data_IF_441607592627
#
_entry.id   IF_441607592627
#
_cell.length_a   1.000
_cell.length_b   1.000
_cell.length_c   1.000
_cell.angle_alpha   90.00
_cell.angle_beta   90.00
_cell.angle_gamma   90.00
#
_symmetry.space_group_name_H-M   'P 1'
#
loop_
_entity.id
_entity.type
_entity.pdbx_description
1 polymer ?
#
# COMPACT_ATOMS: atom_id res chain seq x y z
N UNK A 1 1.07 -15.65 10.13
CA UNK A 1 0.99 -14.44 9.70
C UNK A 1 0.99 -14.30 8.13
N UNK A 2 0.20 -14.48 7.41
CA UNK A 2 0.06 -14.48 5.76
C UNK A 2 0.25 -13.06 5.27
N UNK A 3 1.62 -12.97 4.89
CA UNK A 3 2.36 -11.99 4.37
C UNK A 3 2.91 -12.50 3.12
N UNK A 4 1.71 -11.77 1.98
CA UNK A 4 1.68 -12.20 0.24
C UNK A 4 2.47 -11.48 -0.06
N UNK A 5 4.12 -11.87 -0.46
CA UNK A 5 5.24 -11.24 -1.29
C UNK A 5 4.40 -11.24 -3.00
N UNK A 6 4.84 -9.88 -3.23
CA UNK A 6 4.67 -10.00 -5.01
C UNK A 6 5.10 -11.11 -5.80
N UNK A 7 5.21 -10.98 -7.09
CA UNK A 7 6.12 -12.45 -7.69
C UNK A 7 7.52 -11.75 -7.75
N UNK A 8 7.94 -10.83 -7.46
CA UNK A 8 9.09 -10.60 -7.52
C UNK A 8 9.99 -10.86 -6.17
N UNK A 9 9.20 -11.14 -4.88
CA UNK A 9 9.92 -11.58 -3.51
C UNK A 9 9.32 -10.15 -2.57
N UNK A 10 8.83 -9.11 -3.08
CA UNK A 10 8.55 -7.71 -2.47
C UNK A 10 7.09 -7.62 -1.92
N UNK A 11 7.44 -7.17 -0.97
CA UNK A 11 5.91 -7.11 -0.30
C UNK A 11 5.79 -5.46 -0.10
N UNK A 12 4.78 -5.41 -0.82
CA UNK A 12 4.38 -3.93 -1.07
C UNK A 12 2.85 -3.34 -0.26
N UNK A 13 2.05 -4.63 -0.25
CA UNK A 13 0.86 -4.63 -0.14
C UNK A 13 0.36 -5.71 1.05
N UNK A 14 -0.32 -5.07 2.26
CA UNK A 14 -0.95 -5.73 3.05
C UNK A 14 -2.18 -6.62 3.12
N UNK A 15 -2.42 -7.56 3.41
CA UNK A 15 -4.05 -8.36 3.21
C UNK A 15 -4.80 -7.76 4.39
N UNK A 16 -5.91 -6.88 4.21
CA UNK A 16 -6.39 -6.64 5.20
C UNK A 16 -7.57 -7.81 5.98
N UNK A 17 -8.05 -8.89 4.71
CA UNK A 17 -8.96 -9.94 5.13
C UNK A 17 -8.24 -11.24 4.58
N UNK A 18 -8.22 -12.42 4.87
CA UNK A 18 -7.77 -13.45 4.50
C UNK A 18 -9.05 -14.86 4.23
N UNK A 19 -9.36 -15.23 3.05
CA UNK A 19 -9.87 -16.40 3.21
C UNK A 19 -9.61 -17.40 3.41
N UNK A 20 -10.33 -18.57 4.88
CA UNK A 20 -9.72 -19.37 5.37
C UNK A 20 -11.15 -20.29 5.27
N UNK A 21 -11.23 -21.23 4.29
CA UNK A 21 -12.01 -22.56 4.35
C UNK A 21 -13.31 -21.78 4.12
N UNK A 22 -13.43 -20.84 3.32
CA UNK A 22 -14.82 -20.25 2.35
C UNK A 22 -15.29 -19.13 3.71
N UNK A 23 -14.54 -18.44 5.18
CA UNK A 23 -15.28 -17.43 5.88
C UNK A 23 -13.73 -16.44 5.37
N UNK A 24 -14.34 -15.38 5.84
CA UNK A 24 -13.52 -14.34 6.24
C UNK A 24 -12.92 -14.11 7.23
N UNK A 25 -11.65 -14.09 7.57
CA UNK A 25 -10.69 -13.17 8.50
C UNK A 25 -10.31 -12.40 8.80
N UNK A 26 -10.42 -11.13 9.49
CA UNK A 26 -9.66 -9.95 9.67
C UNK A 26 -7.80 -10.21 10.00
N UNK A 27 -7.32 -9.42 9.08
CA UNK A 27 -5.26 -9.71 9.09
C UNK A 27 -5.30 -8.87 10.93
N UNK A 28 -3.95 -9.41 11.57
CA UNK A 28 -3.64 -8.92 12.79
C UNK A 28 -3.74 -6.99 12.85
N UNK A 29 -3.43 -6.63 11.56
CA UNK A 29 -3.21 -4.88 11.57
C UNK A 29 -5.02 -4.23 11.45
N UNK A 30 -5.81 -4.82 10.89
CA UNK A 30 -6.96 -4.83 10.58
C UNK A 30 -7.94 -4.57 11.88
N UNK A 31 -7.42 -5.92 12.96
CA UNK A 31 -7.93 -6.50 14.62
C UNK A 31 -7.22 -5.25 15.38
N UNK A 32 -5.86 -5.07 15.31
CA UNK A 32 -5.68 -4.34 16.01
C UNK A 32 -6.56 -2.35 16.04
N UNK A 33 -6.91 -1.90 14.77
CA UNK A 33 -7.68 -0.95 14.79
C UNK A 33 -8.94 -1.07 15.01
N UNK A 34 -9.92 -2.37 15.44
CA UNK A 34 -11.06 -2.71 15.67
C UNK A 34 -11.09 -2.43 16.94
N UNK A 35 -10.19 -3.07 17.58
CA UNK A 35 -9.76 -2.92 19.18
C UNK A 35 -9.69 -1.68 19.76
N UNK A 36 -8.98 -0.88 18.95
CA UNK A 36 -8.27 0.49 19.30
C UNK A 36 -9.23 1.66 18.92
N UNK A 37 -10.38 1.28 17.44
CA UNK A 37 -11.31 1.97 17.81
C UNK A 37 -12.32 1.65 18.52
N UNK A 38 -12.74 0.74 19.53
CA UNK A 38 -13.38 -0.25 20.16
C UNK A 38 -15.05 0.24 19.94
N UNK A 39 -14.89 -0.74 18.54
CA UNK A 39 -15.63 -1.47 18.01
C UNK A 39 -15.37 -3.31 17.74
N UNK A 40 -16.93 -3.64 17.37
CA UNK A 40 -17.03 -5.02 17.41
C UNK A 40 -17.27 -5.65 16.09
N UNK A 41 -17.16 -4.55 14.94
CA UNK A 41 -17.86 -4.67 13.53
C UNK A 41 -16.91 -4.42 12.51
N UNK A 42 -17.12 -4.94 11.49
CA UNK A 42 -16.32 -4.85 10.23
C UNK A 42 -17.29 -4.59 9.26
N UNK A 43 -17.72 -3.89 8.59
CA UNK A 43 -18.49 -3.20 7.18
C UNK A 43 -17.61 -3.83 5.49
N UNK A 44 -17.17 -4.48 4.86
CA UNK A 44 -16.98 -4.65 3.72
C UNK A 44 -17.88 -4.13 2.41
N UNK A 45 -17.24 -3.37 2.07
CA UNK A 45 -17.57 -3.04 0.65
C UNK A 45 -17.02 -3.82 -0.62
N UNK A 46 -18.07 -4.80 -1.44
CA UNK A 46 -17.57 -5.07 -2.25
C UNK A 46 -18.13 -4.58 -3.87
N UNK A 47 -17.69 -4.50 -4.70
CA UNK A 47 -18.10 -4.42 -6.37
C UNK A 47 -17.83 -4.84 -7.20
N UNK A 48 -17.96 -4.73 -8.65
CA UNK A 48 -17.98 -5.62 -9.47
C UNK A 48 -16.54 -6.77 -9.66
N UNK A 49 -15.57 -5.71 -9.42
CA UNK A 49 -13.91 -5.89 -9.42
C UNK A 49 -12.87 -6.55 -8.08
N UNK A 50 -14.37 -6.75 -7.25
CA UNK A 50 -13.66 -7.63 -5.80
C UNK A 50 -14.07 -6.78 -4.63
N UNK A 51 -12.98 -6.69 -3.20
CA UNK A 51 -13.46 -5.87 -2.26
C UNK A 51 -12.81 -4.48 -2.63
N UNK A 52 -13.92 -3.41 -2.45
CA UNK A 52 -13.52 -2.12 -2.56
C UNK A 52 -12.97 -1.48 -1.71
N UNK A 53 -13.35 -1.35 -0.15
CA UNK A 53 -12.51 -0.91 0.83
C UNK A 53 -13.58 -2.17 2.01
N UNK A 54 -12.79 -1.97 3.06
CA UNK A 54 -12.99 -1.86 4.08
C UNK A 54 -13.46 -0.75 5.21
N UNK A 55 -14.25 -0.86 6.14
CA UNK A 55 -14.63 0.43 7.21
C UNK A 55 -14.96 -0.53 8.79
N UNK A 56 -14.01 0.00 9.88
CA UNK A 56 -14.79 -0.16 10.88
C UNK A 56 -15.57 0.98 11.38
N UNK A 57 -16.84 0.83 11.75
CA UNK A 57 -17.89 1.76 12.20
C UNK A 57 -17.83 3.21 12.62
N UNK A 58 -16.78 2.95 13.81
CA UNK A 58 -16.43 3.80 14.57
C UNK A 58 -15.14 4.50 13.95
N UNK A 59 -14.65 4.13 12.97
CA UNK A 59 -13.53 4.64 12.44
C UNK A 59 -13.68 5.02 10.98
N UNK A 60 -12.35 5.20 10.19
CA UNK A 60 -12.32 5.74 8.70
C UNK A 60 -12.57 4.59 8.03
N UNK A 61 -13.01 4.55 6.57
CA UNK A 61 -12.83 3.76 5.50
C UNK A 61 -11.57 3.49 5.22
N UNK A 62 -11.12 2.67 5.02
CA UNK A 62 -9.71 2.21 4.78
C UNK A 62 -10.09 1.27 2.89
N UNK A 63 -9.58 2.61 1.57
CA UNK A 63 -9.61 2.05 0.66
C UNK A 63 -8.83 0.48 0.17
N UNK A 64 -9.20 -0.34 -0.28
CA UNK A 64 -8.25 -1.59 -0.75
C UNK A 64 -8.34 -2.07 -2.26
N UNK A 65 -7.46 -2.25 -2.55
CA UNK A 65 -7.46 -3.53 -4.14
C UNK A 65 -8.55 -4.53 -3.89
N UNK A 66 -8.77 -5.35 -5.24
CA UNK A 66 -9.39 -6.34 -5.35
C UNK A 66 -9.43 -7.55 -4.20
N UNK A 67 -8.82 -7.56 -3.86
CA UNK A 67 -8.11 -8.59 -3.25
C UNK A 67 -8.24 -8.41 -1.98
N UNK A 68 -8.67 -6.96 -1.49
CA UNK A 68 -8.88 -6.27 0.16
C UNK A 68 -7.80 -6.45 0.68
N UNK A 69 -6.29 -5.54 -0.11
CA UNK A 69 -5.11 -5.25 0.44
C UNK A 69 -4.98 -4.04 0.24
N UNK A 70 -3.99 -3.28 1.43
CA UNK A 70 -3.92 -1.99 1.57
C UNK A 70 -2.67 -1.92 1.29
N UNK A 71 -2.22 -0.95 0.07
CA UNK A 71 -0.84 -0.67 -0.14
C UNK A 71 -0.21 0.36 1.07
N UNK A 72 1.36 0.17 1.65
CA UNK A 72 1.95 0.65 2.48
C UNK A 72 2.42 1.65 2.27
N UNK A 73 2.28 2.55 3.11
CA UNK A 73 3.28 3.64 2.68
C UNK A 73 4.48 3.24 3.68
N UNK A 74 5.36 3.16 3.17
CA UNK A 74 7.05 3.17 3.82
C UNK A 74 7.52 4.37 3.90
N UNK A 75 6.91 5.35 4.11
CA UNK A 75 7.32 6.96 4.47
C UNK A 75 7.07 7.06 5.85
N UNK A 76 6.56 6.73 6.58
CA UNK A 76 6.48 6.44 8.02
C UNK A 76 7.10 5.56 9.34
N UNK A 77 8.49 6.35 9.74
CA UNK A 77 8.88 4.95 10.41
C UNK A 77 8.22 5.36 12.27
N UNK A 78 8.06 3.98 12.38
CA UNK A 78 7.69 4.06 13.58
C UNK A 78 8.82 3.55 14.75
N UNK A 79 8.50 4.22 15.81
CA UNK A 79 9.60 4.14 16.52
C UNK A 79 10.12 2.81 17.24
N UNK A 80 11.01 2.20 17.38
CA UNK A 80 11.17 0.84 17.86
C UNK A 80 12.32 1.34 18.98
N UNK A 81 12.21 0.20 20.35
CA UNK A 81 12.91 0.31 21.74
C UNK A 81 12.87 -0.87 21.64
N UNK A 82 14.23 -1.29 21.89
CA UNK A 82 14.97 -2.59 23.05
C UNK A 82 13.72 -2.74 23.80
N UNK A 83 13.38 -3.96 24.53
CA UNK A 83 12.74 -3.55 25.67
C UNK A 83 13.73 -3.52 26.40
N UNK A 84 14.52 -4.46 26.79
CA UNK A 84 15.61 -3.85 27.87
C UNK A 84 16.11 -3.00 28.02
N UNK A 85 15.94 -1.49 27.30
CA UNK A 85 16.53 0.01 27.21
C UNK A 85 15.22 0.34 28.11
N UNK A 86 13.83 0.14 28.05
CA UNK A 86 13.01 0.65 28.62
C UNK A 86 12.50 0.10 30.29
N UNK A 87 13.10 -1.15 30.61
CA UNK A 87 13.40 -1.85 31.95
C UNK A 87 14.61 -1.22 32.66
N UNK A 88 15.86 -0.49 32.12
CA UNK A 88 17.22 -0.39 32.73
C UNK A 88 16.50 1.25 32.58
N UNK A 89 16.28 2.07 32.02
CA UNK A 89 16.33 3.65 32.29
C UNK A 89 14.73 4.23 32.42
N UNK A 90 14.41 3.77 33.05
CA UNK A 90 13.54 5.17 33.49
C UNK A 90 12.89 5.72 32.08
N UNK A 91 12.82 4.75 31.42
CA UNK A 91 12.72 5.46 30.06
C UNK A 91 10.97 5.03 29.93
N UNK A 92 10.78 4.29 30.69
CA UNK A 92 8.87 3.84 30.69
C UNK A 92 7.94 4.70 31.15
N UNK A 93 8.92 5.87 31.68
CA UNK A 93 8.12 7.31 32.67
C UNK A 93 7.89 8.66 31.56
N UNK A 94 9.25 8.30 30.73
CA UNK A 94 9.05 9.48 29.78
C UNK A 94 8.55 9.38 28.96
N UNK A 95 8.06 7.68 27.88
CA UNK A 95 7.71 7.52 27.13
C UNK A 95 5.65 7.07 27.31
N UNK A 96 4.84 8.14 27.42
CA UNK A 96 3.78 8.13 27.82
C UNK A 96 3.23 7.45 26.21
N UNK A 97 2.65 5.82 27.37
CA UNK A 97 2.29 5.08 26.18
C UNK A 97 0.40 5.42 25.85
N UNK A 98 -0.05 6.34 26.77
CA UNK A 98 -1.51 6.58 26.64
C UNK A 98 -2.37 6.73 25.34
N UNK A 99 -2.85 5.75 25.21
CA UNK A 99 -3.78 6.44 23.51
C UNK A 99 -2.73 5.89 22.62
N UNK A 100 -1.97 5.50 22.64
CA UNK A 100 -1.17 4.59 21.75
C UNK A 100 -1.49 3.23 21.57
N UNK A 101 -0.86 2.87 20.53
CA UNK A 101 -0.82 1.40 20.39
C UNK A 101 0.62 0.80 20.35
N UNK A 102 0.86 -0.22 20.86
CA UNK A 102 2.23 -0.29 21.10
C UNK A 102 2.23 -2.29 21.00
N UNK A 103 2.98 -2.41 19.64
CA UNK A 103 3.30 -3.86 19.33
C UNK A 103 4.68 -4.03 19.92
N UNK A 104 4.45 -5.35 20.90
CA UNK A 104 5.58 -6.37 21.36
C UNK A 104 6.01 -7.00 20.68
N UNK A 105 7.22 -8.08 19.95
CA UNK A 105 7.33 -8.83 18.92
C UNK A 105 8.95 -8.95 19.66
N UNK A 106 9.21 -10.49 19.10
CA UNK A 106 10.83 -11.11 19.84
C UNK A 106 11.32 -10.58 18.26
N UNK A 107 12.88 -10.28 18.59
CA UNK A 107 13.61 -9.79 16.90
C UNK A 107 14.52 -11.40 17.12
N UNK A 108 14.36 -12.31 18.18
CA UNK A 108 15.58 -13.37 17.92
C UNK A 108 15.59 -13.81 16.46
N UNK A 109 17.06 -14.36 16.29
CA UNK A 109 17.34 -14.84 14.89
C UNK A 109 16.41 -16.19 15.01
N UNK A 110 16.12 -16.65 14.19
CA UNK A 110 15.28 -17.82 13.98
C UNK A 110 13.54 -17.66 14.43
N UNK A 111 13.45 -16.56 15.11
CA UNK A 111 11.90 -16.53 15.40
C UNK A 111 11.21 -15.40 14.71
N UNK A 112 11.93 -14.15 14.30
CA UNK A 112 11.27 -13.26 13.34
C UNK A 112 11.75 -13.53 12.29
N UNK A 113 11.18 -13.27 10.80
CA UNK A 113 11.34 -13.48 9.70
C UNK A 113 11.29 -12.30 8.68
N UNK A 114 12.13 -11.57 8.73
CA UNK A 114 12.86 -10.85 8.00
C UNK A 114 12.00 -10.53 6.18
N UNK A 115 11.18 -9.61 5.90
CA UNK A 115 10.60 -9.22 4.60
C UNK A 115 10.70 -8.45 4.09
N UNK A 116 11.13 -8.77 2.66
CA UNK A 116 11.69 -8.14 1.80
C UNK A 116 10.85 -6.65 1.46
N UNK A 117 10.96 -5.45 1.47
CA UNK A 117 9.97 -4.25 1.36
C UNK A 117 10.69 -3.40 0.31
N UNK A 118 9.91 -2.17 -0.62
CA UNK A 118 10.69 -1.57 -1.39
C UNK A 118 11.90 -0.39 -0.76
N UNK A 119 11.94 -0.27 1.04
CA UNK A 119 12.35 0.08 1.42
C UNK A 119 13.77 -0.44 2.37
N UNK A 120 14.04 -1.95 2.08
CA UNK A 120 14.97 -2.60 1.82
C UNK A 120 13.84 -3.66 2.85
N UNK A 121 15.26 -4.67 3.47
CA UNK A 121 14.70 -5.80 4.34
C UNK A 121 13.98 -5.21 6.24
N UNK A 122 13.15 -5.50 6.13
CA UNK A 122 12.28 -5.12 7.88
C UNK A 122 11.93 -6.17 8.67
N UNK A 123 12.07 -6.29 9.68
CA UNK A 123 11.39 -7.30 10.31
C UNK A 123 9.81 -7.49 10.13
N UNK A 124 9.11 -8.05 9.99
CA UNK A 124 7.99 -8.35 10.05
C UNK A 124 6.28 -7.76 11.27
N UNK A 125 6.89 -7.60 11.91
CA UNK A 125 6.42 -6.43 12.97
C UNK A 125 6.37 -4.66 12.18
N UNK A 126 7.70 -4.49 12.31
CA UNK A 126 7.63 -3.59 11.77
C UNK A 126 6.75 -3.20 9.98
N UNK A 127 6.47 -4.18 9.43
CA UNK A 127 5.66 -4.09 8.53
C UNK A 127 4.11 -4.37 8.98
N UNK A 128 3.85 -4.87 10.04
CA UNK A 128 2.48 -4.52 10.29
C UNK A 128 2.36 -3.34 11.36
N UNK A 129 3.34 -2.62 12.11
CA UNK A 129 2.74 -1.20 12.48
C UNK A 129 3.35 -0.21 11.37
N UNK A 130 3.71 -0.44 9.78
CA UNK A 130 3.17 0.63 8.93
C UNK A 130 2.16 0.48 8.26
N UNK A 131 1.74 -0.97 8.34
CA UNK A 131 0.06 -1.34 7.68
C UNK A 131 -0.62 -0.35 8.55
N UNK A 132 -0.62 -0.67 9.68
CA UNK A 132 -1.63 -0.05 10.70
C UNK A 132 -1.12 1.67 10.48
N UNK A 133 -0.29 2.03 10.68
CA UNK A 133 0.09 3.47 10.44
C UNK A 133 -0.90 4.01 8.83
N UNK A 134 -0.47 3.42 8.35
CA UNK A 134 -1.16 3.48 6.72
C UNK A 134 -2.49 3.93 7.06
N UNK A 135 -3.09 2.68 7.09
CA UNK A 135 -4.64 3.21 7.83
C UNK A 135 -5.04 4.11 8.68
N UNK A 136 -4.20 4.55 9.64
CA UNK A 136 -4.16 5.54 10.48
C UNK A 136 -3.91 6.62 9.55
N UNK A 137 -3.48 7.29 9.05
CA UNK A 137 -3.23 8.11 8.43
C UNK A 137 -3.73 8.28 7.09
N UNK A 138 -5.17 7.49 6.45
CA UNK A 138 -5.66 7.71 5.86
C UNK A 138 -4.92 7.93 3.90
N UNK A 139 -3.18 7.75 3.90
CA UNK A 139 -2.87 8.03 3.05
C UNK A 139 -3.14 6.51 2.09
N UNK A 140 -4.30 6.51 1.33
CA UNK A 140 -4.36 5.03 1.10
C UNK A 140 -4.15 5.30 -0.46
N UNK A 141 -3.12 4.83 -0.85
CA UNK A 141 -2.73 4.52 -2.46
C UNK A 141 -3.60 3.67 -2.78
N UNK A 142 -4.24 4.12 -3.96
CA UNK A 142 -4.84 2.74 -5.30
C UNK A 142 -4.81 2.92 -6.52
N UNK A 143 -4.79 1.62 -6.73
CA UNK A 143 -5.28 1.24 -7.94
C UNK A 143 -6.40 1.15 -8.81
N UNK A 144 -6.94 1.87 -9.13
CA UNK A 144 -8.06 1.78 -9.46
C UNK A 144 -8.59 0.69 -10.75
N UNK A 145 -9.57 -0.01 -10.74
CA UNK A 145 -9.37 -1.36 -11.56
C UNK A 145 -9.57 -0.89 -13.08
N UNK A 146 -10.29 0.12 -13.26
CA UNK A 146 -10.04 0.54 -14.90
C UNK A 146 -8.86 1.33 -15.19
N UNK A 147 -7.57 1.26 -14.60
CA UNK A 147 -5.85 1.35 -14.56
C UNK A 147 -5.39 1.11 -15.57
N UNK A 148 -5.70 0.00 -15.79
CA UNK A 148 -4.76 -1.31 -16.86
C UNK A 148 -5.43 -0.78 -18.20
N UNK A 149 -7.03 -0.72 -18.51
CA UNK A 149 -7.52 -0.55 -19.55
C UNK A 149 -7.21 0.94 -19.94
N UNK A 150 -7.10 1.93 -18.99
CA UNK A 150 -6.64 3.15 -19.69
C UNK A 150 -5.39 2.95 -19.82
N UNK A 151 -4.08 2.90 -19.00
CA UNK A 151 -2.56 2.53 -19.90
C UNK A 151 -3.09 1.97 -21.18
N UNK A 152 -3.67 0.68 -21.37
CA UNK A 152 -3.41 0.14 -22.63
C UNK A 152 -3.70 0.81 -23.74
N UNK A 153 -5.11 1.53 -23.75
CA UNK A 153 -5.44 2.41 -24.23
C UNK A 153 -4.78 3.77 -24.53
N UNK A 154 -4.56 4.11 -23.78
CA UNK A 154 -3.48 5.82 -23.56
C UNK A 154 -2.21 5.04 -24.62
N UNK A 155 -1.76 3.92 -24.79
CA UNK A 155 -0.53 3.23 -25.56
C UNK A 155 -0.57 3.02 -27.01
N UNK A 156 -1.97 2.60 -27.05
CA UNK A 156 -2.57 2.05 -28.01
C UNK A 156 -2.96 3.24 -29.03
N UNK A 157 -3.36 4.55 -28.47
CA UNK A 157 -3.24 5.85 -28.94
C UNK A 157 -1.98 6.19 -29.29
N UNK A 158 -1.45 6.41 -28.32
CA UNK A 158 0.00 6.79 -28.36
C UNK A 158 0.74 6.23 -29.39
N UNK A 159 0.94 5.02 -29.57
CA UNK A 159 1.40 4.20 -30.60
C UNK A 159 0.63 4.34 -32.29
N UNK A 160 -0.22 4.57 -32.26
CA UNK A 160 -1.33 4.85 -33.49
C UNK A 160 -0.89 6.62 -34.33
N UNK A 161 -0.68 7.22 -33.16
CA UNK A 161 -0.62 8.74 -33.61
C UNK A 161 1.45 9.03 -33.69
N UNK A 162 2.78 7.95 -33.51
CA UNK A 162 3.56 8.21 -33.60
C UNK A 162 3.31 7.52 -35.02
N UNK A 163 2.80 6.14 -34.86
CA UNK A 163 3.06 5.52 -36.53
C UNK A 163 2.55 6.50 -37.29
N UNK A 164 1.30 7.06 -37.48
CA UNK A 164 1.03 8.39 -38.25
C UNK A 164 1.46 9.77 -38.55
N UNK A 165 2.58 9.97 -37.58
CA UNK A 165 3.43 11.03 -37.60
C UNK A 165 4.77 10.60 -38.58
N UNK A 166 4.95 9.41 -38.54
CA UNK A 166 6.21 9.27 -39.23
C UNK A 166 5.91 8.50 -40.42
N UNK A 167 4.44 8.08 -40.60
CA UNK A 167 4.45 7.83 -42.22
C UNK A 167 3.93 8.84 -43.04
N UNK A 168 3.39 10.13 -42.54
CA UNK A 168 3.04 11.23 -43.43
C UNK A 168 3.54 12.68 -43.27
N UNK A 169 4.22 12.56 -41.82
CA UNK A 169 5.30 13.12 -41.86
C UNK A 169 7.02 13.16 -42.54
N UNK A 170 7.59 13.87 -41.88
CA UNK A 170 9.43 13.65 -41.58
C UNK A 170 9.72 12.79 -40.41
N UNK A 171 10.64 12.05 -40.71
CA UNK A 171 11.05 11.15 -39.73
C UNK A 171 11.53 12.22 -38.38
N UNK A 172 12.17 13.15 -38.32
CA UNK A 172 12.37 14.07 -37.54
C UNK A 172 10.97 14.44 -36.07
N UNK A 173 9.87 14.57 -37.02
CA UNK A 173 8.87 14.69 -36.21
C UNK A 173 8.68 13.20 -35.24
N UNK A 174 8.50 11.77 -35.73
CA UNK A 174 8.97 10.84 -34.99
C UNK A 174 9.65 11.17 -33.37
N UNK A 175 11.00 11.85 -33.44
CA UNK A 175 12.67 12.16 -32.59
C UNK A 175 11.80 12.68 -31.66
N UNK A 176 10.99 13.88 -31.80
CA UNK A 176 10.54 15.10 -31.30
C UNK A 176 9.26 14.09 -30.04
N UNK A 177 8.37 13.68 -30.96
CA UNK A 177 7.22 13.17 -30.76
C UNK A 177 7.18 12.39 -29.43
N UNK A 178 8.21 11.21 -29.79
CA UNK A 178 8.41 10.00 -28.65
C UNK A 178 8.89 11.00 -27.20
N UNK A 179 9.87 11.66 -27.03
CA UNK A 179 10.21 12.33 -26.06
C UNK A 179 9.46 13.12 -25.21
N UNK A 180 8.71 13.83 -25.94
CA UNK A 180 7.30 14.70 -25.37
C UNK A 180 5.84 13.74 -24.71
N UNK A 181 5.85 12.44 -25.42
CA UNK A 181 5.05 11.29 -25.07
C UNK A 181 5.46 10.84 -23.57
N UNK A 182 7.24 10.29 -23.90
CA UNK A 182 7.80 9.97 -22.09
C UNK A 182 7.74 11.37 -21.46
N UNK A 183 7.85 12.13 -21.43
CA UNK A 183 7.60 13.34 -20.85
C UNK A 183 6.46 13.53 -20.13
N UNK A 184 5.80 13.33 -20.85
CA UNK A 184 4.19 13.50 -20.83
C UNK A 184 3.48 12.55 -19.89
N UNK A 185 3.34 11.07 -20.46
CA UNK A 185 3.30 9.76 -19.19
C UNK A 185 4.18 10.44 -18.01
N UNK A 186 5.03 10.54 -17.56
CA UNK A 186 6.01 10.84 -16.65
C UNK A 186 5.04 11.89 -15.70
N UNK A 187 5.27 13.32 -16.20
CA UNK A 187 4.76 14.12 -15.80
C UNK A 187 3.15 13.45 -15.30
N UNK A 188 2.63 13.27 -16.08
CA UNK A 188 1.22 12.91 -15.72
C UNK A 188 0.75 11.40 -14.89
N UNK A 189 1.52 10.63 -14.64
CA UNK A 189 1.54 9.43 -13.57
C UNK A 189 1.97 10.54 -12.36
N UNK A 190 3.09 10.89 -12.51
CA UNK A 190 3.84 11.83 -11.25
C UNK A 190 2.49 13.17 -10.69
N UNK A 191 1.90 13.45 -11.33
CA UNK A 191 0.81 14.50 -10.84
C UNK A 191 -0.45 13.80 -10.24
N UNK A 192 -0.95 12.49 -11.22
CA UNK A 192 -2.07 11.73 -10.50
C UNK A 192 -1.43 10.80 -9.16
N UNK A 193 -0.52 10.76 -8.92
CA UNK A 193 0.17 9.93 -7.80
C UNK A 193 0.33 11.13 -6.81
N UNK A 194 0.62 11.91 -6.68
CA UNK A 194 0.63 13.67 -5.97
C UNK A 194 -0.93 13.82 -5.10
N UNK A 195 -1.35 14.01 -6.40
CA UNK A 195 -2.68 14.58 -5.93
C UNK A 195 -3.99 14.12 -4.85
N UNK A 196 -3.65 12.81 -6.41
CA UNK A 196 -5.09 11.33 -6.26
C UNK A 196 -4.46 10.29 -5.43
N UNK A 197 -3.18 10.00 -5.32
CA UNK A 197 -2.79 8.94 -4.77
C UNK A 197 -2.96 7.49 -5.53
N UNK A 198 -3.12 7.52 -6.80
CA UNK A 198 -3.65 6.98 -7.76
C UNK A 198 -1.92 6.09 -8.48
N UNK A 199 -1.82 5.15 -8.14
CA UNK A 199 -0.74 4.59 -8.96
C UNK A 199 -1.04 3.59 -10.21
N UNK A 200 -0.52 4.65 -11.06
CA UNK A 200 -0.61 4.65 -12.43
C UNK A 200 0.59 4.23 -12.91
N UNK A 201 0.81 3.06 -13.99
CA UNK A 201 1.93 3.43 -15.22
C UNK A 201 1.87 2.75 -15.97
N UNK A 202 2.60 4.53 -16.57
CA UNK A 202 2.79 4.22 -17.99
C UNK A 202 3.64 3.77 -18.80
#
# INVERSE_FOLDING_TARGET
MLIAPEGDGVVRRMPLVVQIDGQLYPSLSMEILRVAAGDLSYQMKTGEGGIEALRIPKYKKVLTDANGAVWIDFKWKTKTYALNKLYINELFEELNFNGKIVILSPTASGIDNPVATPVGVIQSHDLIAASVTTMMTGRNITRPFWSDLAELSATLVASLILTAAVLTLNWYFGAILLPLFLAGSYYGSSYLFTEYSYLIDW
#
